data_IF_863638507616
#
_entry.id   IF_863638507616
#
_cell.length_a   1.000
_cell.length_b   1.000
_cell.length_c   1.000
_cell.angle_alpha   90.00
_cell.angle_beta   90.00
_cell.angle_gamma   90.00
#
_symmetry.space_group_name_H-M   'P 1'
#
loop_
_entity.id
_entity.type
_entity.pdbx_description
1 polymer ?
#
# COMPACT_ATOMS: atom_id res chain seq x y z
N UNK A 1 53.62 -8.26 -5.75
CA UNK A 1 52.94 -9.41 -4.97
C UNK A 1 51.94 -9.37 -3.88
N UNK A 2 50.46 -9.32 -4.16
CA UNK A 2 48.84 -9.14 -3.64
C UNK A 2 48.91 -8.00 -2.80
N UNK A 3 47.67 -7.31 -3.62
CA UNK A 3 45.96 -7.36 -3.34
C UNK A 3 45.73 -7.12 -1.70
N UNK A 4 44.91 -6.23 -1.35
CA UNK A 4 44.03 -5.99 -0.09
C UNK A 4 43.99 -4.63 -0.14
N UNK A 5 43.01 -3.75 -1.04
CA UNK A 5 41.36 -4.21 0.02
C UNK A 5 41.17 -2.87 0.86
N UNK A 6 40.17 -1.87 0.34
CA UNK A 6 39.33 -0.91 0.53
C UNK A 6 38.74 -1.39 1.89
N UNK A 7 38.47 -0.66 2.68
CA UNK A 7 37.15 -0.19 3.83
C UNK A 7 36.70 0.97 3.92
N UNK A 8 36.07 2.11 3.03
CA UNK A 8 34.83 1.70 3.73
C UNK A 8 34.00 2.31 4.52
N UNK A 9 33.53 3.65 4.92
CA UNK A 9 32.83 4.39 5.93
C UNK A 9 32.46 5.71 5.25
N UNK A 10 31.41 5.84 3.81
CA UNK A 10 30.76 6.41 3.70
C UNK A 10 29.26 6.26 4.07
N UNK A 11 28.85 6.83 5.69
CA UNK A 11 27.12 7.06 6.09
C UNK A 11 26.98 8.15 5.14
N UNK A 12 26.45 7.90 4.15
CA UNK A 12 25.32 9.16 3.82
C UNK A 12 24.13 8.70 4.19
N UNK A 13 23.76 9.13 5.56
CA UNK A 13 21.86 9.34 5.34
C UNK A 13 21.54 10.27 4.53
N UNK A 14 20.48 9.62 3.94
CA UNK A 14 19.48 10.63 3.04
C UNK A 14 19.06 10.97 4.71
N UNK A 15 18.84 11.89 5.04
CA UNK A 15 17.91 13.31 5.66
C UNK A 15 17.03 13.49 4.54
N UNK A 16 15.85 13.04 4.83
CA UNK A 16 14.88 13.52 3.61
C UNK A 16 14.76 15.04 3.92
N UNK A 17 15.90 15.83 3.16
CA UNK A 17 15.71 17.07 2.96
C UNK A 17 14.61 17.67 1.84
N UNK A 18 13.33 17.85 2.55
CA UNK A 18 11.56 18.23 1.58
C UNK A 18 12.30 19.57 1.01
N UNK A 19 12.65 19.15 0.02
CA UNK A 19 13.67 19.77 -1.21
C UNK A 19 11.49 20.12 -2.05
N UNK A 20 11.16 21.35 -2.34
CA UNK A 20 9.99 21.47 -3.15
C UNK A 20 9.80 20.48 -4.80
N UNK A 21 9.13 19.34 -3.76
CA UNK A 21 9.27 18.15 -4.64
C UNK A 21 7.84 18.41 -6.14
N UNK A 22 8.16 18.15 -7.29
CA UNK A 22 6.72 18.34 -8.16
C UNK A 22 6.25 16.55 -7.97
N UNK A 23 4.83 16.84 -8.14
CA UNK A 23 4.06 15.25 -7.44
C UNK A 23 4.71 13.93 -8.68
N UNK A 24 5.01 12.82 -7.82
CA UNK A 24 5.69 12.01 -8.76
C UNK A 24 4.17 11.42 -9.02
N UNK A 25 4.14 11.63 -10.24
CA UNK A 25 2.52 11.04 -11.24
C UNK A 25 3.07 9.76 -12.11
N UNK A 26 2.40 8.61 -11.46
CA UNK A 26 2.61 7.07 -12.15
C UNK A 26 1.45 7.05 -12.69
N UNK A 27 1.15 7.57 -14.06
CA UNK A 27 -0.44 7.46 -14.15
C UNK A 27 -0.12 6.38 -15.62
N UNK A 28 -1.72 6.15 -16.87
CA UNK A 28 -1.30 5.12 -18.01
C UNK A 28 -0.16 5.46 -18.88
N UNK A 29 -0.10 6.45 -19.05
CA UNK A 29 1.88 6.92 -19.27
C UNK A 29 3.16 6.45 -19.06
N UNK A 30 2.87 5.84 -17.85
CA UNK A 30 4.37 4.74 -17.05
C UNK A 30 3.59 3.31 -16.91
N UNK A 31 3.42 2.67 -18.71
CA UNK A 31 3.19 1.49 -18.72
C UNK A 31 4.25 0.52 -19.04
N UNK A 32 5.50 1.08 -19.54
CA UNK A 32 6.61 0.63 -19.70
C UNK A 32 7.50 0.34 -18.82
N UNK A 33 6.89 -1.26 -18.14
CA UNK A 33 7.65 -1.62 -17.05
C UNK A 33 9.20 -2.35 -17.07
N UNK A 34 9.49 -1.92 -18.23
CA UNK A 34 11.08 -2.36 -18.51
C UNK A 34 12.20 -1.29 -18.36
N UNK A 35 10.87 -0.35 -18.31
CA UNK A 35 11.77 0.84 -17.83
C UNK A 35 12.23 1.12 -16.09
N UNK A 36 11.61 -0.05 -15.40
CA UNK A 36 11.53 0.07 -13.94
C UNK A 36 12.95 -1.06 -13.64
N UNK A 37 14.31 -0.33 -13.12
CA UNK A 37 15.42 -0.74 -12.81
C UNK A 37 15.00 -1.55 -11.57
N UNK A 38 15.76 -3.28 -12.16
CA UNK A 38 15.49 -4.46 -11.03
C UNK A 38 16.32 -4.01 -10.03
N UNK A 39 17.21 -3.34 -9.90
CA UNK A 39 17.35 -2.67 -8.16
C UNK A 39 16.12 -1.97 -7.59
N UNK A 40 15.31 -1.63 -8.13
CA UNK A 40 14.28 -0.94 -7.28
C UNK A 40 12.78 -2.48 -6.75
N UNK A 41 12.93 -3.48 -7.58
CA UNK A 41 12.24 -4.10 -7.52
C UNK A 41 12.77 -4.99 -6.34
N UNK A 42 14.06 -5.19 -6.59
CA UNK A 42 14.70 -5.84 -5.13
C UNK A 42 15.02 -5.25 -3.51
N UNK A 43 15.14 -3.16 -3.79
CA UNK A 43 14.56 -3.28 -2.95
C UNK A 43 13.40 -2.92 -2.06
N UNK A 44 12.23 -2.73 -3.17
CA UNK A 44 10.73 -3.31 -2.69
C UNK A 44 10.84 -4.20 -2.09
N UNK A 45 11.56 -5.69 -2.65
CA UNK A 45 11.09 -6.80 -2.20
C UNK A 45 11.88 -7.20 -0.75
N UNK A 46 12.81 -5.91 -0.22
CA UNK A 46 13.72 -6.40 1.08
C UNK A 46 12.89 -5.66 1.94
N UNK A 47 12.22 -4.47 1.86
CA UNK A 47 11.33 -3.29 2.37
C UNK A 47 10.28 -2.95 2.47
N UNK A 48 9.12 -3.76 1.62
CA UNK A 48 7.98 -3.13 1.51
C UNK A 48 7.26 -4.91 2.21
N UNK A 49 6.28 -4.39 3.77
CA UNK A 49 5.52 -4.84 4.39
C UNK A 49 3.88 -3.92 3.92
N UNK A 50 3.77 -4.58 2.84
CA UNK A 50 2.36 -3.90 2.65
C UNK A 50 1.06 -4.88 2.98
N UNK A 51 0.18 -3.97 3.70
CA UNK A 51 -1.03 -4.28 3.83
C UNK A 51 -2.66 -3.94 3.04
N UNK A 52 -3.56 -4.33 2.53
CA UNK A 52 -4.19 -3.86 1.55
C UNK A 52 -5.69 -4.29 2.34
N UNK A 53 -6.32 -3.08 2.67
CA UNK A 53 -7.97 -3.15 3.24
C UNK A 53 -8.96 -2.60 1.76
N UNK A 54 -9.70 -3.98 1.91
CA UNK A 54 -10.75 -3.43 0.67
C UNK A 54 -12.30 -4.77 0.37
N UNK A 55 -13.13 -4.18 -0.03
CA UNK A 55 -13.89 -5.22 -0.98
C UNK A 55 -14.02 -5.65 -2.58
N UNK A 56 -15.00 -6.23 -2.81
CA UNK A 56 -15.13 -6.04 -3.97
C UNK A 56 -14.38 -5.73 -5.31
N UNK A 57 -14.85 -4.67 -5.34
CA UNK A 57 -14.01 -3.73 -6.23
C UNK A 57 -12.41 -3.44 -6.43
N UNK A 58 -11.88 -3.58 -4.95
CA UNK A 58 -10.53 -3.29 -4.62
C UNK A 58 -9.81 -4.23 -5.44
N UNK A 59 -10.18 -5.68 -5.52
CA UNK A 59 -9.14 -6.52 -6.05
C UNK A 59 -8.85 -6.23 -7.41
N UNK A 60 -9.15 -5.34 -8.11
CA UNK A 60 -8.63 -5.06 -9.47
C UNK A 60 -6.77 -5.32 -9.48
N UNK A 61 -6.29 -4.22 -8.01
CA UNK A 61 -5.06 -4.16 -8.15
C UNK A 61 -4.61 -5.91 -8.23
N UNK A 62 -5.06 -6.78 -7.23
CA UNK A 62 -4.58 -7.95 -7.18
C UNK A 62 -4.60 -8.77 -8.41
N UNK A 63 -5.81 -8.54 -8.90
CA UNK A 63 -5.80 -9.28 -10.71
C UNK A 63 -4.75 -8.62 -11.37
N UNK A 64 -4.31 -7.73 -11.74
CA UNK A 64 -3.59 -6.75 -12.52
C UNK A 64 -1.75 -7.20 -12.26
N UNK A 65 -1.78 -8.04 -10.79
CA UNK A 65 -0.39 -8.23 -10.23
C UNK A 65 -0.24 -9.53 -10.77
N UNK A 66 -1.41 -10.52 -10.70
CA UNK A 66 -1.45 -11.55 -11.19
C UNK A 66 -1.09 -11.92 -12.68
N UNK A 67 -2.02 -10.62 -13.26
CA UNK A 67 -1.80 -10.73 -14.91
C UNK A 67 -0.81 -10.81 -14.85
N UNK A 68 0.47 -9.82 -14.59
CA UNK A 68 2.07 -9.59 -14.55
C UNK A 68 3.07 -10.37 -14.26
N UNK A 69 2.36 -11.21 -13.70
CA UNK A 69 3.39 -12.78 -13.40
C UNK A 69 3.25 -13.65 -14.02
N UNK A 70 2.35 -13.85 -15.33
CA UNK A 70 2.17 -14.52 -16.37
C UNK A 70 3.01 -13.80 -17.12
N UNK A 71 3.25 -12.47 -17.48
CA UNK A 71 3.80 -11.74 -18.38
C UNK A 71 5.34 -11.31 -17.89
N UNK A 72 5.63 -10.98 -17.36
CA UNK A 72 6.78 -10.60 -16.66
C UNK A 72 7.83 -12.00 -15.52
N UNK A 73 8.52 -12.68 -16.04
CA UNK A 73 9.51 -13.12 -15.42
C UNK A 73 10.34 -12.54 -13.82
N UNK A 74 10.23 -11.41 -14.35
CA UNK A 74 11.18 -10.16 -13.27
C UNK A 74 9.94 -10.39 -11.95
N UNK A 75 9.04 -10.17 -12.15
CA UNK A 75 7.79 -10.52 -11.21
C UNK A 75 7.26 -11.96 -10.40
N UNK A 76 7.65 -12.49 -11.28
CA UNK A 76 7.27 -14.06 -11.04
C UNK A 76 7.79 -14.31 -9.22
N UNK A 77 8.59 -14.06 -8.46
CA UNK A 77 8.70 -14.16 -7.11
C UNK A 77 7.34 -13.45 -6.04
N UNK A 78 6.74 -13.14 -6.90
CA UNK A 78 4.97 -12.31 -6.31
C UNK A 78 4.34 -13.46 -6.17
N UNK A 79 4.89 -14.90 -6.52
CA UNK A 79 4.00 -15.96 -6.94
C UNK A 79 4.21 -16.82 -5.82
N UNK A 80 5.17 -16.78 -5.20
CA UNK A 80 5.47 -17.30 -3.86
C UNK A 80 4.26 -16.95 -2.34
N UNK A 81 3.50 -18.31 -2.72
CA UNK A 81 2.38 -18.54 -2.08
C UNK A 81 2.27 -18.62 -0.98
N UNK A 82 3.80 -18.23 0.31
CA UNK A 82 4.65 -18.49 1.15
C UNK A 82 4.61 -17.48 2.00
N UNK A 83 4.73 -15.99 0.74
CA UNK A 83 5.10 -15.04 1.33
C UNK A 83 4.14 -13.70 0.52
N UNK A 84 3.06 -14.24 -0.71
CA UNK A 84 2.18 -13.03 -0.84
C UNK A 84 0.69 -13.23 -1.33
N UNK A 85 0.80 -14.13 -0.19
CA UNK A 85 -0.70 -14.79 -0.26
C UNK A 85 -1.59 -13.77 -0.12
N UNK A 86 -2.72 -13.71 -0.98
CA UNK A 86 -4.25 -13.60 -0.58
C UNK A 86 -4.77 -14.35 0.06
N UNK A 87 -5.59 -13.62 1.23
CA UNK A 87 -6.11 -14.09 2.15
C UNK A 87 -5.39 -15.00 3.06
N UNK A 88 -4.81 -14.84 3.96
CA UNK A 88 -4.55 -15.62 5.43
C UNK A 88 -3.61 -16.89 5.43
N UNK A 89 -2.16 -16.41 4.66
CA UNK A 89 -1.25 -17.45 4.53
C UNK A 89 -0.54 -17.82 6.34
N UNK A 90 -0.99 -19.37 6.36
CA UNK A 90 -0.36 -19.50 7.84
C UNK A 90 1.18 -20.55 6.45
N UNK A 91 2.55 -20.14 6.88
CA UNK A 91 2.62 -19.49 7.96
C UNK A 91 3.03 -17.74 7.21
N UNK A 92 3.03 -17.17 8.87
CA UNK A 92 2.76 -15.49 8.28
C UNK A 92 4.24 -15.32 7.70
N UNK A 93 4.75 -14.32 6.33
CA UNK A 93 5.55 -14.11 5.94
C UNK A 93 7.07 -13.55 6.88
N UNK A 94 8.08 -14.04 7.13
CA UNK A 94 9.44 -13.59 7.93
C UNK A 94 9.55 -11.87 7.67
N UNK A 95 9.82 -10.82 8.50
CA UNK A 95 9.63 -9.74 8.50
C UNK A 95 10.48 -9.45 8.15
N UNK A 96 11.67 -10.17 7.36
CA UNK A 96 12.84 -9.91 6.75
C UNK A 96 12.35 -9.62 5.17
N UNK A 97 11.22 -10.48 4.82
CA UNK A 97 10.86 -10.61 3.17
C UNK A 97 9.82 -9.68 2.70
N UNK A 98 9.53 -9.10 1.37
CA UNK A 98 8.31 -8.48 1.32
C UNK A 98 7.07 -9.56 1.50
N UNK A 99 6.13 -8.68 1.81
CA UNK A 99 4.64 -9.44 2.28
C UNK A 99 3.69 -8.73 1.80
N UNK A 100 3.03 -9.08 0.99
CA UNK A 100 1.35 -8.43 0.59
C UNK A 100 0.26 -9.02 1.16
N UNK A 101 -0.79 -8.45 2.01
CA UNK A 101 -1.19 -8.96 3.01
C UNK A 101 -2.90 -8.17 2.38
N UNK A 102 -3.35 -9.30 1.51
CA UNK A 102 -4.75 -8.91 0.71
C UNK A 102 -6.02 -8.78 1.79
N UNK A 103 -7.06 -8.13 1.67
CA UNK A 103 -8.53 -7.82 2.68
C UNK A 103 -7.88 -7.86 4.30
N UNK A 104 -7.15 -6.93 4.38
CA UNK A 104 -6.54 -6.90 5.81
C UNK A 104 -6.04 -5.45 6.09
N UNK A 105 -6.36 -5.15 6.79
CA UNK A 105 -7.52 -5.31 7.94
C UNK A 105 -8.83 -5.46 7.22
N UNK A 106 -9.64 -6.74 7.28
CA UNK A 106 -10.87 -6.53 6.45
C UNK A 106 -11.91 -5.43 6.62
N UNK A 107 -12.50 -5.30 5.99
CA UNK A 107 -13.51 -4.01 5.79
C UNK A 107 -13.64 -2.78 4.78
N UNK A 108 -14.21 -1.85 5.05
CA UNK A 108 -14.89 -0.95 3.71
C UNK A 108 -14.44 0.44 4.05
N UNK A 109 -13.83 1.47 3.71
CA UNK A 109 -13.51 2.87 3.80
C UNK A 109 -15.17 3.67 4.35
N UNK A 110 -15.96 3.06 3.35
CA UNK A 110 -17.41 3.85 3.76
C UNK A 110 -18.10 3.01 4.43
N UNK A 111 -18.18 1.62 4.80
CA UNK A 111 -18.66 0.74 5.74
C UNK A 111 -18.43 0.08 7.00
N UNK A 112 -18.70 -0.32 8.38
CA UNK A 112 -20.22 0.24 8.41
C UNK A 112 -20.35 2.13 8.56
N UNK A 113 -19.50 2.60 8.86
CA UNK A 113 -19.57 4.37 9.31
C UNK A 113 -18.25 4.98 9.37
N UNK A 114 -17.72 4.91 8.03
CA UNK A 114 -16.99 6.06 7.39
C UNK A 114 -15.63 5.97 8.23
N UNK A 115 -15.60 5.28 9.35
CA UNK A 115 -14.68 5.54 10.81
C UNK A 115 -14.08 4.59 11.17
N UNK A 116 -14.81 2.89 10.98
CA UNK A 116 -14.09 1.57 11.16
C UNK A 116 -12.89 1.14 11.10
N UNK A 117 -12.78 1.40 9.73
CA UNK A 117 -11.11 1.44 9.30
C UNK A 117 -10.12 1.29 9.59
N UNK A 118 -10.05 2.91 10.54
CA UNK A 118 -9.27 3.22 11.10
C UNK A 118 -8.98 2.84 12.20
N UNK A 119 -9.92 2.35 13.24
CA UNK A 119 -9.66 1.82 14.43
C UNK A 119 -9.36 -0.19 14.13
N UNK A 120 -9.69 -0.19 12.79
CA UNK A 120 -8.59 -1.76 12.53
C UNK A 120 -7.54 -1.53 12.27
N UNK A 121 -7.20 -0.39 11.46
CA UNK A 121 -5.75 -0.29 11.32
C UNK A 121 -5.41 0.25 12.21
N UNK A 122 -5.31 1.17 13.08
CA UNK A 122 -4.86 0.91 14.41
C UNK A 122 -4.58 -0.13 14.82
N UNK A 123 -5.64 -1.16 15.14
CA UNK A 123 -5.28 -2.67 15.89
C UNK A 123 -4.40 -3.67 15.21
N UNK A 124 -4.60 -3.23 13.92
CA UNK A 124 -3.31 -4.31 13.11
C UNK A 124 -2.21 -3.18 13.26
N UNK A 125 -1.88 -1.73 13.13
CA UNK A 125 -0.43 -1.63 13.48
C UNK A 125 -0.09 -1.65 14.88
N UNK A 126 -0.50 -1.50 15.53
CA UNK A 126 -0.55 -1.27 17.22
C UNK A 126 0.03 -3.40 17.45
N UNK A 127 -0.10 -3.98 16.39
CA UNK A 127 0.40 -5.89 16.70
C UNK A 127 1.81 -5.71 16.48
N UNK A 128 2.66 -4.69 17.03
CA UNK A 128 4.05 -4.98 16.81
C UNK A 128 4.88 -6.28 17.40
N UNK A 129 4.06 -6.80 18.49
CA UNK A 129 4.48 -7.62 19.14
C UNK A 129 3.61 -9.04 18.69
N UNK A 130 2.93 -9.14 18.06
CA UNK A 130 2.66 -10.11 17.17
C UNK A 130 1.63 -10.98 18.14
N UNK A 131 0.62 -9.76 19.11
CA UNK A 131 -0.28 -10.50 20.33
C UNK A 131 -1.34 -10.72 19.50
N UNK A 132 -1.87 -10.57 18.63
CA UNK A 132 -3.30 -10.85 17.66
C UNK A 132 -2.48 -11.76 16.30
N UNK A 133 -2.81 -12.79 16.36
CA UNK A 133 -2.74 -14.10 15.56
C UNK A 133 -3.15 -13.79 14.12
N UNK A 134 -4.50 -12.80 14.20
CA UNK A 134 -4.91 -12.47 13.07
C UNK A 134 -4.27 -11.72 12.29
N UNK A 135 -3.47 -10.71 12.74
CA UNK A 135 -3.15 -9.68 12.25
C UNK A 135 -1.57 -10.26 11.70
N UNK A 136 -0.90 -9.55 10.28
CA UNK A 136 0.45 -9.52 10.28
C UNK A 136 0.91 -8.86 11.05
N UNK A 137 2.25 -8.43 11.77
CA UNK A 137 3.16 -7.28 12.31
C UNK A 137 3.79 -6.56 11.74
N UNK A 138 4.55 -5.59 12.11
CA UNK A 138 5.76 -4.54 11.80
C UNK A 138 5.02 -4.18 9.89
N UNK A 139 3.84 -4.29 9.77
CA UNK A 139 3.40 -3.28 8.46
C UNK A 139 3.95 -2.05 8.55
N UNK A 140 4.74 -1.79 6.94
CA UNK A 140 5.14 -0.34 6.35
C UNK A 140 4.41 0.49 5.73
N UNK A 141 3.57 -0.27 4.95
CA UNK A 141 2.93 0.66 3.87
C UNK A 141 1.51 -0.25 4.04
N UNK A 142 0.36 0.85 4.10
CA UNK A 142 -0.95 0.79 4.27
C UNK A 142 -1.83 1.31 3.34
N UNK A 143 -2.37 0.47 2.52
CA UNK A 143 -3.27 1.12 1.22
C UNK A 143 -4.94 0.80 1.53
N UNK A 144 -5.50 1.47 1.49
CA UNK A 144 -7.40 1.33 1.15
C UNK A 144 -7.53 1.16 -0.21
N UNK A 145 -8.60 0.66 -0.73
CA UNK A 145 -8.95 1.01 -1.67
C UNK A 145 -10.72 1.12 -0.97
N UNK A 146 -11.17 2.05 -2.15
CA UNK A 146 -12.30 2.75 -1.88
C UNK A 146 -13.17 1.42 -2.97
N UNK A 147 -14.46 0.98 -2.41
CA UNK A 147 -15.41 0.29 -3.43
C UNK A 147 -16.47 1.15 -3.98
N UNK A 148 -17.30 1.63 -4.16
CA UNK A 148 -18.54 2.23 -4.34
C UNK A 148 -18.90 3.56 -3.75
N UNK A 149 -18.49 3.72 -2.37
CA UNK A 149 -19.18 4.66 -1.58
C UNK A 149 -18.96 5.60 -1.74
N UNK A 150 -18.03 6.36 -2.17
CA UNK A 150 -17.60 7.42 -2.93
C UNK A 150 -18.43 8.26 -4.09
N UNK A 151 -19.28 7.09 -4.48
CA UNK A 151 -20.26 7.71 -5.48
C UNK A 151 -21.32 8.49 -5.08
N UNK A 152 -21.70 8.19 -3.36
CA UNK A 152 -22.74 8.64 -2.47
C UNK A 152 -21.73 9.34 -1.61
N UNK A 153 -20.89 9.12 -1.34
CA UNK A 153 -20.15 10.22 -0.33
C UNK A 153 -20.09 11.61 -0.58
N UNK A 154 -20.53 12.07 1.19
CA UNK A 154 -20.32 14.20 1.03
C UNK A 154 -19.44 14.37 1.22
N UNK A 155 -18.76 15.69 1.40
CA UNK A 155 -17.28 15.92 1.45
C UNK A 155 -16.81 16.06 2.68
N UNK A 156 -17.89 15.87 4.01
CA UNK A 156 -17.72 15.34 4.75
C UNK A 156 -16.73 14.42 5.02
N UNK A 157 -18.44 13.23 4.47
CA UNK A 157 -17.35 11.84 4.60
C UNK A 157 -15.64 11.80 3.70
N UNK A 158 -15.22 12.73 2.80
CA UNK A 158 -13.94 12.50 2.36
C UNK A 158 -12.66 13.25 3.50
N UNK A 159 -13.24 14.39 3.94
CA UNK A 159 -13.19 15.12 4.65
C UNK A 159 -12.32 14.19 6.20
N UNK A 160 -13.37 13.57 6.59
CA UNK A 160 -13.37 12.59 7.59
C UNK A 160 -12.46 11.44 7.20
N UNK A 161 -12.32 11.07 5.90
CA UNK A 161 -10.89 10.06 5.71
C UNK A 161 -9.69 10.80 5.52
N UNK A 162 -9.39 11.58 5.19
CA UNK A 162 -8.22 12.47 5.09
C UNK A 162 -8.06 12.97 6.65
N UNK A 163 -8.90 12.95 7.06
CA UNK A 163 -8.35 13.55 8.59
C UNK A 163 -7.98 12.11 9.36
N UNK A 164 -8.79 11.30 9.15
CA UNK A 164 -8.08 9.72 9.91
C UNK A 164 -6.93 8.96 9.15
N UNK A 165 -6.84 9.66 8.16
CA UNK A 165 -5.38 9.15 7.62
C UNK A 165 -4.18 9.60 8.21
N UNK A 166 -4.34 11.34 8.31
CA UNK A 166 -3.42 12.29 8.81
C UNK A 166 -3.08 11.70 10.77
N UNK A 167 -4.16 11.29 11.09
CA UNK A 167 -4.25 10.72 12.51
C UNK A 167 -3.11 9.01 12.44
N UNK A 168 -3.62 8.49 11.51
CA UNK A 168 -2.77 7.43 11.79
C UNK A 168 -1.63 7.61 11.25
N UNK A 169 -1.11 8.42 9.86
CA UNK A 169 0.24 8.77 9.81
C UNK A 169 1.08 9.39 11.54
N UNK A 170 0.18 10.15 12.09
CA UNK A 170 0.92 11.22 13.20
C UNK A 170 1.07 9.24 14.58
N UNK A 171 0.21 8.94 14.45
CA UNK A 171 0.15 7.69 15.82
C UNK A 171 1.33 6.82 14.97
N UNK A 172 1.51 6.57 13.85
CA UNK A 172 2.46 5.55 12.95
C UNK A 172 3.62 6.28 11.98
N UNK A 173 4.46 6.84 12.45
CA UNK A 173 5.27 7.51 11.20
C UNK A 173 6.64 6.32 10.72
N UNK A 174 6.54 5.13 11.17
CA UNK A 174 7.03 4.42 10.66
C UNK A 174 6.85 3.39 9.68
N UNK A 175 5.04 3.63 9.30
CA UNK A 175 4.29 3.48 8.54
C UNK A 175 4.03 4.68 7.53
N UNK A 176 4.29 4.24 5.70
CA UNK A 176 3.91 5.01 4.99
C UNK A 176 2.28 5.03 4.60
N UNK A 177 1.41 5.65 4.14
CA UNK A 177 -0.11 5.91 4.07
C UNK A 177 -0.31 6.35 2.52
N UNK A 178 -0.91 5.52 2.04
CA UNK A 178 -1.28 5.13 0.36
C UNK A 178 -2.73 6.43 0.57
N UNK A 179 -3.20 6.88 -0.61
CA UNK A 179 -4.14 8.26 -0.58
C UNK A 179 -4.66 7.39 -1.55
N UNK A 180 -5.58 6.69 -1.98
CA UNK A 180 -6.82 6.18 -3.42
C UNK A 180 -7.64 6.76 -3.62
N UNK A 181 -8.05 7.39 -4.35
CA UNK A 181 -9.09 7.89 -5.08
C UNK A 181 -10.12 6.43 -5.64
N UNK A 182 -11.31 7.14 -5.63
CA UNK A 182 -12.28 6.13 -6.05
C UNK A 182 -12.48 5.53 -7.55
N UNK A 183 -12.45 4.44 -7.65
CA UNK A 183 -12.63 4.21 -8.80
C UNK A 183 -13.72 4.73 -10.04
N UNK A 184 -13.60 5.15 -11.10
CA UNK A 184 -14.51 5.79 -12.26
C UNK A 184 -15.85 5.10 -12.24
N UNK A 185 -16.99 5.69 -11.99
CA UNK A 185 -18.44 4.77 -12.08
C UNK A 185 -19.30 5.62 -13.51
N UNK A 186 -18.67 6.16 -14.10
CA UNK A 186 -19.35 6.96 -15.24
C UNK A 186 -19.75 8.15 -15.71
N UNK A 187 -20.16 8.57 -14.43
CA UNK A 187 -21.04 9.96 -14.07
C UNK A 187 -20.41 11.20 -14.63
N UNK A 188 -19.20 11.19 -15.04
CA UNK A 188 -18.61 12.37 -15.70
C UNK A 188 -18.17 13.11 -14.90
N UNK A 189 -17.84 14.75 -15.61
CA UNK A 189 -16.70 15.34 -14.55
C UNK A 189 -17.63 16.24 -13.41
N UNK A 190 -19.21 15.94 -13.96
CA UNK A 190 -19.71 16.57 -12.94
C UNK A 190 -20.84 15.91 -12.03
N UNK A 191 -20.46 14.62 -11.73
CA UNK A 191 -20.51 13.49 -10.87
C UNK A 191 -20.07 13.43 -9.56
N UNK A 192 -20.58 12.97 -8.52
CA UNK A 192 -20.22 13.17 -7.38
C UNK A 192 -19.00 12.30 -7.12
N UNK A 193 -18.88 11.19 -7.73
CA UNK A 193 -17.68 10.87 -7.20
C UNK A 193 -16.04 11.50 -8.14
N UNK A 194 -16.84 11.97 -9.22
CA UNK A 194 -15.31 12.67 -9.80
C UNK A 194 -14.82 14.04 -8.70
N UNK A 195 -16.40 14.78 -8.29
CA UNK A 195 -15.76 15.79 -7.24
C UNK A 195 -15.41 15.92 -6.25
N UNK A 196 -15.62 14.03 -5.59
CA UNK A 196 -14.87 14.03 -4.25
C UNK A 196 -13.92 13.70 -4.17
N UNK A 197 -13.30 13.26 -5.56
CA UNK A 197 -12.21 12.47 -5.84
C UNK A 197 -10.99 13.49 -5.97
N UNK A 198 -11.68 15.28 -6.32
CA UNK A 198 -10.72 16.07 -6.60
C UNK A 198 -11.00 16.88 -5.79
N UNK A 199 -11.18 16.38 -4.74
CA UNK A 199 -11.44 17.27 -3.33
C UNK A 199 -9.90 17.47 -2.24
#
# INVERSE_FOLDING_TARGET
>A
MRKGTALAAGCLALLCLAGNGRALVIDHHCTDLSLVPEYWIRQARSTIKLTYGHTSHGSQVVTGMEALLDSFPVYQFFNDHAYYRYGGGNPQAPDTVMSFWDYVPGGDLGNPNWTAWAGLTDTMLSNANGAYTIYPHLRNLVVWSWCGQVSWADSGNIATYLSLMTQLELAYPGATFVYMTSHLDGTGASGNLNLRNNQ
#
